data_IF_655810803016
#
_entry.id   IF_655810803016
#
_cell.length_a   1.000
_cell.length_b   1.000
_cell.length_c   1.000
_cell.angle_alpha   90.00
_cell.angle_beta   90.00
_cell.angle_gamma   90.00
#
_symmetry.space_group_name_H-M   'P 1'
#
loop_
_entity.id
_entity.type
_entity.pdbx_description
1 polymer ?
#
# COMPACT_ATOMS: atom_id res chain seq x y z
N UNK A 1 12.50 -23.00 2.70
CA UNK A 1 11.67 -22.41 1.99
C UNK A 1 11.63 -21.00 1.71
N UNK A 2 11.30 -19.94 0.83
CA UNK A 2 10.91 -18.95 0.47
C UNK A 2 9.52 -18.87 0.53
N UNK A 3 9.09 -18.07 1.46
CA UNK A 3 7.65 -17.42 1.45
C UNK A 3 7.19 -16.20 1.03
N UNK A 4 5.91 -16.09 0.41
CA UNK A 4 5.77 -14.57 -0.28
C UNK A 4 4.76 -14.12 0.31
N UNK A 5 4.64 -13.38 0.31
CA UNK A 5 2.98 -13.02 0.67
C UNK A 5 2.08 -12.22 -0.05
N UNK A 6 1.06 -12.67 0.10
CA UNK A 6 0.03 -11.28 -0.54
C UNK A 6 -1.19 -11.05 0.46
N UNK A 7 -1.29 -9.40 0.36
CA UNK A 7 -1.86 -9.00 1.29
C UNK A 7 -2.66 -8.31 0.83
N UNK A 8 -3.90 -8.29 0.73
CA UNK A 8 -5.15 -6.90 0.45
C UNK A 8 -5.78 -6.38 1.72
N UNK A 9 -5.45 -4.77 1.60
CA UNK A 9 -5.83 -3.98 2.72
C UNK A 9 -6.74 -3.29 2.48
N UNK A 10 -8.06 -2.70 2.97
CA UNK A 10 -8.55 -1.21 2.43
C UNK A 10 -7.68 -0.24 3.78
N UNK A 11 -7.15 1.12 2.56
CA UNK A 11 -6.81 2.34 3.31
C UNK A 11 -8.13 3.05 3.32
N UNK A 12 -8.26 3.80 3.96
CA UNK A 12 -8.77 5.16 4.20
C UNK A 12 -8.46 6.59 4.20
N UNK A 13 -8.85 7.54 3.56
CA UNK A 13 -8.30 9.11 3.65
C UNK A 13 -9.82 9.74 3.77
N UNK A 14 -9.58 10.81 3.93
CA UNK A 14 -10.68 11.67 4.25
C UNK A 14 -11.51 11.67 2.87
N UNK A 15 -11.68 11.94 1.97
CA UNK A 15 -12.29 11.51 0.90
C UNK A 15 -12.61 9.87 0.53
N UNK A 16 -12.10 8.91 0.79
CA UNK A 16 -12.41 6.97 -0.06
C UNK A 16 -11.60 6.37 0.68
N UNK A 17 -12.42 5.17 0.62
CA UNK A 17 -11.91 4.24 0.88
C UNK A 17 -11.33 3.46 -0.55
N UNK A 18 -9.51 3.08 -0.39
CA UNK A 18 -9.32 2.59 -1.56
C UNK A 18 -9.01 0.65 -0.98
N UNK A 19 -8.94 -0.10 -1.85
CA UNK A 19 -8.35 -1.32 -1.45
C UNK A 19 -7.01 -1.47 -2.60
N UNK A 20 -5.76 -1.78 -1.54
CA UNK A 20 -4.75 -2.04 -2.06
C UNK A 20 -4.23 -3.17 -2.11
N UNK A 21 -3.35 -3.87 -3.35
CA UNK A 21 -3.15 -4.72 -3.38
C UNK A 21 -1.49 -4.99 -2.65
N UNK A 22 -1.12 -5.07 -1.44
CA UNK A 22 0.34 -5.55 -1.66
C UNK A 22 0.75 -6.82 -2.11
N UNK A 23 1.93 -7.10 -2.74
CA UNK A 23 2.76 -7.59 -3.13
C UNK A 23 4.19 -7.88 -2.63
N UNK A 24 4.57 -9.19 -1.90
CA UNK A 24 5.83 -9.17 -1.34
C UNK A 24 6.59 -10.72 -1.78
N UNK A 25 8.10 -9.80 -2.05
CA UNK A 25 8.56 -11.07 -2.50
C UNK A 25 9.64 -10.71 -1.28
N UNK A 26 10.24 -12.04 -0.47
CA UNK A 26 11.00 -12.33 1.10
C UNK A 26 11.72 -10.67 1.88
N UNK A 27 12.16 -10.45 0.79
CA UNK A 27 13.51 -9.11 0.84
C UNK A 27 13.01 -7.76 0.98
N UNK A 28 11.72 -7.69 -0.05
CA UNK A 28 11.31 -6.13 0.14
C UNK A 28 10.90 -5.08 1.43
N UNK A 29 11.69 -3.89 1.48
CA UNK A 29 11.32 -2.29 1.91
C UNK A 29 9.61 -2.53 2.24
N UNK A 30 8.93 -2.93 1.92
CA UNK A 30 7.70 -2.89 2.12
C UNK A 30 6.77 -3.79 3.45
N UNK A 31 7.51 -4.70 3.74
CA UNK A 31 7.29 -5.69 4.59
C UNK A 31 7.69 -5.01 6.25
N UNK A 32 8.78 -4.71 6.65
CA UNK A 32 9.11 -3.89 7.58
C UNK A 32 8.38 -2.62 8.08
N UNK A 33 7.73 -1.77 7.16
CA UNK A 33 7.45 -0.72 8.14
C UNK A 33 5.82 -1.36 8.42
N UNK A 34 5.54 -1.99 7.11
CA UNK A 34 3.88 -2.40 7.63
C UNK A 34 3.73 -3.51 8.86
N UNK A 35 4.25 -4.47 9.18
CA UNK A 35 3.89 -5.83 9.86
C UNK A 35 5.36 -5.38 10.58
N UNK A 36 6.80 -5.26 10.45
CA UNK A 36 8.02 -5.36 11.18
C UNK A 36 8.44 -6.64 11.10
N UNK A 37 8.22 -7.73 10.38
CA UNK A 37 8.57 -8.98 10.27
C UNK A 37 8.16 -9.19 8.75
N UNK A 38 9.48 -9.93 8.38
CA UNK A 38 9.61 -10.78 7.44
C UNK A 38 8.58 -11.89 7.30
N UNK A 39 8.13 -12.31 5.73
CA UNK A 39 7.15 -13.22 4.90
C UNK A 39 7.63 -14.78 5.97
N UNK A 40 8.71 -15.34 5.93
CA UNK A 40 8.89 -16.60 6.50
C UNK A 40 8.67 -16.26 8.52
N UNK A 41 8.83 -14.86 8.59
CA UNK A 41 8.35 -14.62 10.48
C UNK A 41 7.13 -15.05 10.48
N UNK A 42 6.52 -14.29 9.52
CA UNK A 42 4.90 -14.29 9.52
C UNK A 42 4.27 -15.93 9.65
N UNK A 43 4.56 -16.55 8.47
CA UNK A 43 4.54 -17.60 8.03
C UNK A 43 4.60 -18.61 9.54
N UNK A 44 6.03 -18.45 10.39
CA UNK A 44 6.46 -19.51 11.29
C UNK A 44 5.31 -19.06 12.79
N UNK A 45 5.39 -17.66 12.46
CA UNK A 45 4.49 -17.42 13.66
C UNK A 45 2.77 -18.04 13.75
N UNK A 46 2.41 -17.96 12.91
CA UNK A 46 0.99 -18.54 12.63
C UNK A 46 1.10 -19.94 12.73
N UNK A 47 2.19 -20.58 12.45
CA UNK A 47 2.21 -22.11 12.83
C UNK A 47 2.66 -22.75 14.20
N UNK A 48 3.38 -21.56 14.91
CA UNK A 48 3.47 -21.84 16.31
C UNK A 48 3.01 -21.00 17.73
N UNK A 49 2.43 -19.85 17.22
CA UNK A 49 1.57 -19.19 18.27
C UNK A 49 0.27 -18.35 17.30
N UNK A 50 -0.76 -19.07 17.12
CA UNK A 50 -2.16 -18.92 16.25
C UNK A 50 -2.58 -17.40 17.54
N UNK A 51 -2.22 -16.73 18.26
CA UNK A 51 -2.69 -16.01 19.44
C UNK A 51 -1.81 -14.71 19.01
N UNK A 52 -0.76 -15.34 18.70
CA UNK A 52 0.39 -13.67 18.73
C UNK A 52 0.14 -13.03 17.27
N UNK A 53 -0.03 -14.12 16.36
CA UNK A 53 -0.80 -13.53 14.77
C UNK A 53 -1.47 -12.67 14.69
N UNK A 54 -3.24 -12.55 14.85
CA UNK A 54 -3.84 -11.94 14.68
C UNK A 54 -3.05 -10.53 15.47
N UNK A 55 -2.32 -10.17 17.18
CA UNK A 55 -1.83 -9.12 17.58
C UNK A 55 -0.78 -8.20 16.79
N UNK A 56 0.19 -8.99 15.83
CA UNK A 56 0.79 -8.50 15.09
C UNK A 56 0.46 -7.70 13.94
N UNK A 57 -1.02 -8.52 13.14
CA UNK A 57 -1.51 -7.94 12.02
C UNK A 57 -2.37 -7.16 12.55
N UNK A 58 -3.12 -6.44 13.68
CA UNK A 58 -3.89 -5.80 14.12
C UNK A 58 -2.73 -4.65 14.62
N UNK A 59 -1.75 -4.79 14.86
CA UNK A 59 -1.02 -3.22 15.27
C UNK A 59 -0.84 -2.60 13.72
N UNK A 60 -0.46 -3.25 12.61
CA UNK A 60 -0.65 -2.42 11.40
C UNK A 60 -1.66 -2.03 11.10
N UNK A 61 -2.48 -2.23 11.69
CA UNK A 61 -4.49 -1.46 11.13
C UNK A 61 -4.12 -0.46 12.28
N UNK A 62 -4.99 0.75 11.71
CA UNK A 62 -4.72 2.43 12.22
C UNK A 62 -3.76 3.16 12.40
N UNK A 63 -2.63 2.84 12.17
CA UNK A 63 -1.65 3.49 11.80
C UNK A 63 -1.53 4.18 9.93
N UNK A 64 -1.19 5.15 9.98
CA UNK A 64 -0.81 6.46 8.67
C UNK A 64 0.46 6.42 7.83
N UNK A 65 0.35 5.97 6.61
CA UNK A 65 1.53 5.68 6.06
C UNK A 65 1.44 6.68 4.67
N UNK A 66 2.51 6.80 3.74
CA UNK A 66 2.83 7.47 2.65
C UNK A 66 2.82 5.89 2.12
N UNK A 67 2.08 6.21 0.74
CA UNK A 67 1.49 4.86 0.25
C UNK A 67 1.87 5.65 -1.28
N UNK A 68 2.90 4.75 -2.16
CA UNK A 68 3.46 4.78 -3.38
C UNK A 68 2.57 3.66 -4.47
N UNK A 69 1.35 4.49 -4.81
CA UNK A 69 0.65 3.21 -5.46
C UNK A 69 0.24 3.13 -6.89
N UNK A 70 0.46 1.84 -7.27
CA UNK A 70 0.25 2.11 -9.13
C UNK A 70 -1.57 1.61 -9.85
N UNK A 71 -1.78 2.72 -10.09
CA UNK A 71 -3.07 2.01 -10.58
C UNK A 71 -2.68 1.50 -12.39
N UNK A 72 -3.77 0.14 -12.05
CA UNK A 72 -3.60 -0.76 -13.15
C UNK A 72 -4.87 -1.20 -13.84
N UNK A 73 -5.50 -0.46 -15.20
CA UNK A 73 -6.74 -0.84 -15.36
C UNK A 73 -6.42 -2.28 -16.07
N UNK A 74 -7.46 -3.30 -15.83
CA UNK A 74 -7.16 -4.50 -16.17
C UNK A 74 -8.66 -4.95 -16.72
N UNK A 75 -8.87 -5.18 -17.64
CA UNK A 75 -10.08 -5.20 -18.60
C UNK A 75 -10.42 -7.24 -18.65
N UNK A 76 -11.19 -7.52 -17.88
CA UNK A 76 -11.63 -8.92 -17.46
C UNK A 76 -13.13 -9.06 -18.02
N UNK A 77 -13.29 -9.82 -19.64
CA UNK A 77 -14.30 -10.17 -19.74
C UNK A 77 -15.49 -8.95 -20.26
N UNK A 78 -14.87 -7.61 -20.98
CA UNK A 78 -15.43 -6.74 -21.27
C UNK A 78 -15.66 -5.49 -20.03
N UNK A 79 -15.18 -5.71 -18.77
CA UNK A 79 -15.34 -4.71 -17.71
C UNK A 79 -14.04 -4.25 -17.82
N UNK A 80 -13.72 -3.29 -17.09
CA UNK A 80 -12.83 -2.17 -16.56
C UNK A 80 -12.75 -2.47 -15.11
N UNK A 81 -11.89 -2.70 -14.69
CA UNK A 81 -11.53 -2.80 -13.51
C UNK A 81 -10.24 -2.27 -13.25
N UNK A 82 -10.39 -0.96 -11.85
CA UNK A 82 -8.90 -0.71 -11.25
C UNK A 82 -8.50 -1.53 -10.18
N UNK A 83 -6.97 -2.34 -10.33
CA UNK A 83 -6.48 -2.54 -9.64
C UNK A 83 -5.01 -1.62 -9.30
N UNK A 84 -5.35 -1.51 -7.77
CA UNK A 84 -4.13 -0.69 -6.95
C UNK A 84 -3.09 -1.78 -6.29
N UNK A 85 -1.93 -1.40 -7.27
CA UNK A 85 -1.08 -2.36 -6.59
C UNK A 85 -0.05 -1.37 -5.77
N UNK A 86 0.14 -1.74 -4.45
CA UNK A 86 1.54 -1.13 -3.66
C UNK A 86 2.96 -1.19 -3.98
N UNK A 87 3.50 -0.12 -4.17
CA UNK A 87 4.94 0.12 -4.80
C UNK A 87 5.73 0.31 -3.17
N UNK A 88 5.54 0.73 -2.83
CA UNK A 88 6.52 1.14 -1.40
C UNK A 88 5.58 1.63 0.12
N UNK A 89 5.69 1.39 1.23
CA UNK A 89 4.86 2.03 2.15
C UNK A 89 6.37 2.91 2.58
N UNK A 90 6.13 4.39 3.49
CA UNK A 90 6.80 4.52 3.97
C UNK A 90 6.11 5.63 5.53
N UNK A 91 7.10 5.41 6.55
CA UNK A 91 6.00 6.30 7.58
C UNK A 91 6.07 7.84 7.03
N UNK A 92 4.37 8.14 8.15
CA UNK A 92 4.59 10.00 7.02
C UNK A 92 5.05 10.47 7.99
N UNK A 93 5.71 11.63 7.35
CA UNK A 93 6.52 13.17 8.46
C UNK A 93 5.46 14.14 7.78
N UNK A 94 4.97 14.24 9.25
CA UNK A 94 4.01 15.36 9.75
C UNK A 94 4.29 16.73 9.16
N UNK A 95 5.79 17.08 9.40
CA UNK A 95 6.64 18.63 9.07
C UNK A 95 6.78 18.63 7.70
N UNK A 96 7.02 17.78 6.45
CA UNK A 96 6.58 17.90 5.49
C UNK A 96 5.47 17.85 4.47
N UNK A 97 4.57 16.85 5.24
CA UNK A 97 3.29 16.81 4.83
C UNK A 97 2.82 18.15 5.34
N UNK A 98 2.79 18.75 6.41
CA UNK A 98 2.02 20.27 6.46
C UNK A 98 2.53 21.26 5.72
N UNK A 99 3.32 21.15 5.09
CA UNK A 99 4.32 22.19 3.95
C UNK A 99 3.18 22.16 3.20
N UNK A 100 2.25 23.00 2.43
CA UNK A 100 1.32 22.93 1.34
C UNK A 100 2.10 22.85 0.23
N UNK A 101 1.56 21.93 -0.68
CA UNK A 101 2.62 21.66 -1.87
C UNK A 101 2.40 22.12 -2.70
N UNK A 102 3.34 22.87 -2.61
CA UNK A 102 2.98 24.03 -3.86
C UNK A 102 3.56 23.54 -4.99
N UNK A 103 2.71 23.06 -5.83
CA UNK A 103 3.09 22.40 -7.48
C UNK A 103 2.25 23.54 -7.82
N UNK A 104 2.97 24.26 -8.71
CA UNK A 104 2.02 25.32 -9.86
C UNK A 104 1.32 24.38 -10.87
N UNK A 105 -0.05 24.90 -10.75
CA UNK A 105 -0.78 24.19 -11.48
C UNK A 105 -0.37 25.04 -12.95
N UNK A 106 0.43 24.28 -13.80
CA UNK A 106 0.47 24.33 -15.31
C UNK A 106 -0.07 23.63 -15.94
N UNK A 107 -1.63 24.48 -16.01
CA UNK A 107 -2.50 24.14 -17.19
C UNK A 107 -1.36 23.94 -18.06
N UNK A 108 -1.25 22.93 -18.60
CA UNK A 108 -0.71 23.01 -19.82
C UNK A 108 -2.09 23.06 -20.80
N UNK A 109 -1.73 24.16 -21.90
CA UNK A 109 -2.75 24.74 -22.24
C UNK A 109 -3.42 23.86 -23.25
N UNK A 110 -4.19 23.50 -23.37
CA UNK A 110 -5.08 22.64 -24.55
C UNK A 110 -4.38 23.52 -25.91
N UNK A 111 -3.99 22.20 -26.70
CA UNK A 111 -3.61 22.56 -28.13
C UNK A 111 -4.63 23.19 -28.81
N UNK A 112 -5.13 24.21 -29.42
CA UNK A 112 -5.38 24.95 -30.30
C UNK A 112 -5.14 24.62 -31.34
N UNK A 113 -6.63 23.50 -31.41
CA UNK A 113 -6.42 22.72 -33.07
C UNK A 113 -6.80 23.32 -33.78
N UNK A 114 -6.06 24.16 -34.71
CA UNK A 114 -5.56 24.78 -35.87
C UNK A 114 -6.73 24.46 -36.76
#
# INVERSE_FOLDING_TARGET
MRSSYIVSFAVYDFTNQIWLSGFNDSDSEMSLPLFGRTANEMQQLREENEDEFPIVTNKALGTMYDFSVKAKADSFNDQVNFRYQLQKAAPINWVEDAKPRSSPSRSRPCPRRS
#
